data_IF_801029969310
#
_entry.id   IF_801029969310
#
_cell.length_a   1.000
_cell.length_b   1.000
_cell.length_c   1.000
_cell.angle_alpha   90.00
_cell.angle_beta   90.00
_cell.angle_gamma   90.00
#
_symmetry.space_group_name_H-M   'P 1'
#
loop_
_entity.id
_entity.type
_entity.pdbx_description
1 polymer ?
#
# COMPACT_ATOMS: atom_id res chain seq x y z
N UNK A 1 -11.43 -3.07 2.55
CA UNK A 1 -11.71 -3.45 1.01
C UNK A 1 -12.07 -5.03 1.82
N UNK A 2 -12.79 -5.73 0.80
CA UNK A 2 -13.02 -7.25 1.54
C UNK A 2 -11.95 -8.15 0.78
N UNK A 3 -11.50 -7.32 -0.22
CA UNK A 3 -10.05 -8.21 -1.13
C UNK A 3 -9.41 -8.72 -0.13
N UNK A 4 -8.77 -7.50 0.62
CA UNK A 4 -7.63 -8.36 1.36
C UNK A 4 -7.99 -9.08 2.67
N UNK A 5 -9.18 -9.05 2.84
CA UNK A 5 -9.69 -9.99 4.23
C UNK A 5 -9.65 -11.56 3.67
N UNK A 6 -10.03 -11.41 1.94
CA UNK A 6 -10.12 -13.12 1.14
C UNK A 6 -8.89 -13.26 0.79
N UNK A 7 -7.95 -12.93 0.57
CA UNK A 7 -6.21 -12.55 0.47
C UNK A 7 -5.86 -13.09 1.56
N UNK A 8 -6.11 -13.76 2.88
CA UNK A 8 -5.79 -14.13 3.79
C UNK A 8 -5.13 -13.29 4.82
N UNK A 9 -5.31 -12.07 4.71
CA UNK A 9 -4.86 -10.26 5.82
C UNK A 9 -5.70 -10.55 6.98
N UNK A 10 -5.43 -10.12 8.06
CA UNK A 10 -5.85 -9.78 9.35
C UNK A 10 -5.92 -7.82 9.63
N UNK A 11 -6.72 -7.94 10.58
CA UNK A 11 -6.46 -6.84 11.52
C UNK A 11 -6.79 -5.75 10.50
N UNK A 12 -7.47 -5.96 9.46
CA UNK A 12 -7.97 -4.84 8.12
C UNK A 12 -8.72 -3.63 8.77
N UNK A 13 -8.19 -2.59 8.57
CA UNK A 13 -8.49 -1.10 9.46
C UNK A 13 -8.53 0.21 7.97
N UNK A 14 -9.55 0.53 8.28
CA UNK A 14 -9.80 1.60 7.16
C UNK A 14 -9.72 3.20 7.79
N UNK A 15 -8.71 3.74 7.47
CA UNK A 15 -8.16 5.01 8.34
C UNK A 15 -8.72 5.99 7.50
N UNK A 16 -9.38 7.30 8.05
CA UNK A 16 -10.06 8.10 7.70
C UNK A 16 -9.39 9.04 8.16
N UNK A 17 -8.46 10.49 6.77
CA UNK A 17 -8.67 11.53 7.57
C UNK A 17 -7.38 11.94 7.54
N UNK A 18 -6.54 12.84 7.93
CA UNK A 18 -4.75 13.02 7.38
C UNK A 18 -3.79 12.56 8.61
N UNK A 19 -4.40 11.93 9.84
CA UNK A 19 -3.81 11.58 10.63
C UNK A 19 -2.82 10.45 10.70
N UNK A 20 -3.07 9.59 9.28
CA UNK A 20 -2.54 8.05 9.29
C UNK A 20 -1.31 8.11 8.44
N UNK A 21 -0.46 9.71 7.86
CA UNK A 21 0.79 9.63 7.28
C UNK A 21 0.61 8.99 5.88
N UNK A 22 -0.37 8.84 5.16
CA UNK A 22 -0.17 8.03 3.50
C UNK A 22 -0.68 6.71 3.47
N UNK A 23 -1.60 6.05 4.74
CA UNK A 23 -2.18 4.93 4.96
C UNK A 23 -3.57 4.81 5.23
N UNK A 24 -4.33 4.75 4.04
CA UNK A 24 -5.44 4.73 3.76
C UNK A 24 -6.10 3.51 4.21
N UNK A 25 -5.52 2.36 4.58
CA UNK A 25 -5.99 0.91 4.95
C UNK A 25 -4.51 0.45 5.57
N UNK A 26 -4.83 -0.60 6.63
CA UNK A 26 -3.73 -0.85 7.18
C UNK A 26 -4.38 -2.27 7.39
N UNK A 27 -3.53 -3.50 7.36
CA UNK A 27 -3.61 -4.55 7.85
C UNK A 27 -2.20 -5.22 8.20
N UNK A 28 -2.42 -6.77 8.41
CA UNK A 28 -1.66 -7.68 8.77
C UNK A 28 -1.67 -8.95 8.23
N UNK A 29 -0.47 -9.38 7.90
CA UNK A 29 -0.29 -10.80 7.48
C UNK A 29 0.52 -11.64 8.38
N UNK A 30 0.29 -12.49 9.22
CA UNK A 30 0.97 -13.62 10.40
C UNK A 30 1.84 -14.34 9.09
N UNK A 31 3.60 -14.67 9.79
CA UNK A 31 3.64 -15.18 9.02
C UNK A 31 4.23 -16.87 9.31
N UNK A 32 5.08 -17.10 8.45
CA UNK A 32 5.61 -18.78 9.28
C UNK A 32 6.08 -18.62 10.47
N UNK A 33 6.59 -17.48 11.09
CA UNK A 33 7.52 -17.42 12.38
C UNK A 33 6.81 -17.34 13.39
N UNK A 34 4.86 -17.07 13.11
CA UNK A 34 4.12 -16.35 14.01
C UNK A 34 4.13 -14.97 14.37
N UNK A 35 4.84 -14.13 13.55
CA UNK A 35 5.11 -12.99 13.87
C UNK A 35 4.63 -12.10 12.48
N UNK A 36 4.31 -10.80 12.37
CA UNK A 36 2.47 -10.06 11.85
C UNK A 36 3.92 -9.21 10.95
N UNK A 37 3.38 -8.80 9.97
CA UNK A 37 4.23 -7.94 8.88
C UNK A 37 3.16 -7.06 8.92
N UNK A 38 3.33 -5.96 8.87
CA UNK A 38 2.29 -4.60 8.66
C UNK A 38 2.28 -3.90 7.01
N UNK A 39 1.27 -3.97 6.33
CA UNK A 39 1.02 -3.65 5.14
C UNK A 39 0.39 -2.04 5.68
N UNK A 40 0.46 -1.05 4.59
CA UNK A 40 0.06 0.30 4.47
C UNK A 40 -0.68 0.34 2.85
N UNK A 41 -1.50 0.48 2.53
CA UNK A 41 -2.07 0.91 1.66
C UNK A 41 -2.28 1.95 0.94
N UNK A 42 -2.16 2.71 0.26
CA UNK A 42 -2.50 4.16 -0.53
C UNK A 42 -2.85 4.07 -1.64
N UNK A 43 -4.28 4.50 -1.49
CA UNK A 43 -5.62 4.74 -2.23
C UNK A 43 -5.33 6.21 -3.65
N UNK A 44 -5.46 6.17 -4.65
CA UNK A 44 -5.63 6.91 -5.63
C UNK A 44 -6.82 6.64 -6.99
N UNK A 45 -7.78 7.63 -7.20
CA UNK A 45 -7.92 7.13 -7.82
C UNK A 45 -7.33 8.31 -9.49
N UNK A 46 -7.94 7.39 -10.39
CA UNK A 46 -7.17 7.15 -11.87
C UNK A 46 -6.06 6.92 -12.33
N UNK A 47 -5.48 7.39 -13.60
CA UNK A 47 -4.48 7.01 -14.26
C UNK A 47 -3.24 7.67 -13.34
N UNK A 48 -1.90 7.28 -13.12
CA UNK A 48 -0.69 7.57 -13.03
C UNK A 48 -0.04 7.28 -13.70
N UNK A 49 0.84 8.71 -14.71
CA UNK A 49 1.74 8.59 -16.02
C UNK A 49 3.58 9.39 -15.55
N UNK A 50 4.34 9.29 -16.31
CA UNK A 50 5.14 9.60 -15.75
C UNK A 50 5.71 11.32 -16.32
N UNK A 51 4.87 11.77 -17.07
CA UNK A 51 4.05 13.14 -17.16
C UNK A 51 3.84 14.10 -16.53
N UNK A 52 2.93 13.04 -15.03
CA UNK A 52 2.25 13.77 -13.78
C UNK A 52 3.24 13.70 -12.85
N UNK A 53 3.91 15.00 -12.92
CA UNK A 53 4.65 15.00 -12.02
C UNK A 53 4.84 14.79 -10.39
N UNK A 54 3.68 16.24 -10.44
CA UNK A 54 2.58 16.37 -9.13
C UNK A 54 1.73 14.98 -8.50
N UNK A 55 1.63 14.22 -9.05
CA UNK A 55 0.86 13.06 -8.59
C UNK A 55 1.97 11.82 -8.02
N UNK A 56 2.94 12.06 -9.05
CA UNK A 56 4.56 11.14 -8.81
C UNK A 56 4.99 11.96 -7.43
N UNK A 57 5.41 13.20 -7.42
CA UNK A 57 5.76 13.31 -5.87
C UNK A 57 4.85 13.34 -4.63
N UNK A 58 3.61 13.87 -4.75
CA UNK A 58 2.87 12.87 -3.84
C UNK A 58 2.89 12.03 -3.28
N UNK A 59 2.79 10.51 -3.93
CA UNK A 59 2.86 9.34 -4.17
C UNK A 59 4.04 8.85 -3.22
N UNK A 60 5.43 9.15 -3.89
CA UNK A 60 6.29 9.24 -3.24
C UNK A 60 6.53 9.82 -1.82
N UNK A 61 5.91 10.67 -1.86
CA UNK A 61 5.43 11.38 -0.42
C UNK A 61 5.06 10.65 0.31
N UNK A 62 4.04 10.31 -0.08
CA UNK A 62 2.82 9.12 0.78
C UNK A 62 3.56 8.18 1.44
N UNK A 63 4.79 7.64 0.22
CA UNK A 63 4.47 5.79 0.49
C UNK A 63 5.88 6.16 1.33
N UNK A 64 6.83 6.95 1.49
CA UNK A 64 8.00 7.59 2.64
C UNK A 64 7.68 7.51 4.05
N UNK A 65 6.32 8.56 4.06
CA UNK A 65 5.48 8.92 5.28
C UNK A 65 4.88 7.55 5.51
N UNK A 66 4.69 6.60 4.87
CA UNK A 66 3.75 5.16 5.49
C UNK A 66 4.95 4.29 6.13
N UNK A 67 6.19 4.54 5.52
CA UNK A 67 7.10 3.05 5.81
C UNK A 67 7.67 4.27 7.34
N UNK A 68 7.90 5.37 7.21
CA UNK A 68 8.95 5.80 8.22
C UNK A 68 7.95 6.18 9.84
N UNK A 69 6.77 6.45 9.46
CA UNK A 69 5.95 6.91 10.85
C UNK A 69 5.16 5.57 11.20
N UNK A 70 5.52 5.17 12.51
CA UNK A 70 4.76 4.19 13.30
C UNK A 70 3.12 4.75 13.25
N UNK A 71 2.59 3.58 13.42
CA UNK A 71 1.39 3.76 13.53
C UNK A 71 0.35 3.05 14.78
N UNK A 72 -0.49 3.53 15.65
CA UNK A 72 -1.18 2.25 16.78
C UNK A 72 -1.56 1.49 16.30
N UNK A 73 -1.46 -0.21 16.68
CA UNK A 73 -2.52 -1.07 16.01
C UNK A 73 -3.30 -1.56 17.28
N UNK A 74 -4.13 -1.15 17.35
CA UNK A 74 -5.24 -1.56 17.91
C UNK A 74 -5.73 -2.80 18.33
N UNK A 75 -5.16 -3.88 17.87
CA UNK A 75 -5.63 -5.06 18.02
C UNK A 75 -4.08 -5.90 18.41
N UNK A 76 -3.16 -5.50 18.62
CA UNK A 76 -1.51 -5.67 19.01
C UNK A 76 -1.78 -4.81 20.50
N UNK A 77 -2.61 -3.62 20.68
CA UNK A 77 -2.33 -2.54 21.17
C UNK A 77 -0.69 -2.03 21.42
N UNK A 78 -0.11 -2.11 20.34
CA UNK A 78 1.26 -1.30 20.44
C UNK A 78 1.60 -0.36 18.92
N UNK A 79 2.37 -0.01 19.08
CA UNK A 79 2.72 1.02 18.15
C UNK A 79 3.73 0.26 16.68
N UNK A 80 3.28 0.32 15.67
CA UNK A 80 3.90 -0.57 14.61
C UNK A 80 4.35 -0.14 13.55
N UNK A 81 5.61 -0.43 13.08
CA UNK A 81 5.67 -0.04 11.31
C UNK A 81 5.15 -0.79 10.20
N UNK A 82 5.23 -0.14 9.26
CA UNK A 82 4.60 -1.04 7.76
C UNK A 82 5.91 -1.49 7.32
N UNK A 83 5.84 -2.76 7.11
CA UNK A 83 6.80 -3.48 6.52
C UNK A 83 6.66 -3.46 5.02
N UNK A 84 5.45 -3.32 4.51
CA UNK A 84 5.53 -3.56 2.62
C UNK A 84 4.00 -2.47 2.65
N UNK A 85 4.13 -0.92 1.51
CA UNK A 85 3.23 -0.72 0.93
C UNK A 85 2.88 -0.66 -0.01
N UNK A 86 1.17 -0.67 -0.59
CA UNK A 86 0.96 -1.31 -1.41
C UNK A 86 0.38 0.12 -2.25
N UNK A 87 0.68 0.65 -3.39
CA UNK A 87 0.33 1.96 -4.14
C UNK A 87 -0.71 1.11 -5.07
N UNK A 88 -2.36 1.49 -4.54
CA UNK A 88 -3.17 0.95 -5.38
C UNK A 88 -4.40 2.23 -5.60
N UNK A 89 -4.01 1.99 -7.49
CA UNK A 89 -4.83 2.85 -8.44
C UNK A 89 -6.38 2.22 -9.07
N UNK A 90 -7.18 3.41 -9.31
CA UNK A 90 -8.21 2.36 -10.37
C UNK A 90 -8.04 2.30 -11.70
N UNK A 91 -7.21 3.19 -12.25
CA UNK A 91 -6.93 2.94 -13.70
C UNK A 91 -5.35 2.31 -13.80
N UNK A 92 -4.13 3.09 -14.22
CA UNK A 92 -3.30 2.12 -14.65
C UNK A 92 -2.09 3.18 -14.45
N UNK A 93 -0.85 2.66 -14.75
CA UNK A 93 0.19 3.13 -14.16
C UNK A 93 1.04 3.03 -15.97
N UNK A 94 1.80 4.13 -16.19
CA UNK A 94 2.76 3.85 -17.37
C UNK A 94 4.06 3.53 -16.84
N UNK A 95 4.74 2.44 -17.45
CA UNK A 95 6.00 1.96 -16.91
C UNK A 95 7.14 3.48 -16.32
N UNK A 96 6.70 4.52 -16.96
CA UNK A 96 7.75 5.27 -16.66
C UNK A 96 7.30 6.17 -15.18
N UNK A 97 6.01 6.31 -14.71
CA UNK A 97 5.54 6.35 -13.78
C UNK A 97 6.11 5.09 -12.28
N UNK A 98 5.89 4.29 -12.67
CA UNK A 98 6.21 3.08 -11.83
C UNK A 98 8.12 3.37 -11.62
N UNK A 99 9.00 3.48 -12.94
CA UNK A 99 10.23 3.81 -12.94
C UNK A 99 10.62 5.25 -11.40
N UNK A 100 10.06 6.41 -11.97
CA UNK A 100 10.43 7.56 -11.03
C UNK A 100 9.81 7.33 -9.64
N UNK A 101 8.97 6.23 -8.97
CA UNK A 101 8.63 6.42 -8.11
C UNK A 101 9.26 5.41 -7.38
N UNK A 102 9.87 4.31 -8.18
CA UNK A 102 10.80 3.27 -7.41
C UNK A 102 12.03 4.36 -7.04
N UNK A 103 12.49 5.15 -7.89
CA UNK A 103 13.81 6.29 -8.05
C UNK A 103 13.35 7.09 -6.90
N UNK A 104 12.06 7.15 -6.10
CA UNK A 104 12.57 8.74 -5.79
C UNK A 104 12.45 8.47 -4.36
N UNK A 105 11.98 6.76 -4.16
CA UNK A 105 12.16 6.14 -2.53
C UNK A 105 13.85 5.46 -2.73
N UNK A 106 14.54 6.30 -2.19
CA UNK A 106 16.09 6.16 -2.10
C UNK A 106 16.70 4.81 -1.06
N UNK A 107 16.22 4.96 -0.29
CA UNK A 107 16.35 3.48 0.50
C UNK A 107 16.17 1.99 0.17
N UNK A 108 17.18 1.51 -0.54
CA UNK A 108 16.63 0.38 -1.06
C UNK A 108 16.06 -0.58 -0.24
N UNK A 109 15.95 -0.99 0.87
CA UNK A 109 15.04 -2.10 1.69
C UNK A 109 13.94 -1.55 1.31
N UNK A 110 13.30 0.08 1.04
CA UNK A 110 12.10 0.46 1.10
C UNK A 110 11.56 -0.06 -0.59
N UNK A 111 11.83 0.09 -1.16
CA UNK A 111 12.02 -0.42 -2.66
C UNK A 111 11.84 -1.53 -2.86
N UNK A 112 12.39 -2.84 -2.44
CA UNK A 112 12.18 -3.87 -2.85
C UNK A 112 10.69 -3.98 -1.79
N UNK A 113 10.04 -3.11 -0.92
CA UNK A 113 8.87 -3.30 -0.06
C UNK A 113 7.49 -2.70 -1.05
N UNK A 114 7.76 -1.91 -2.34
CA UNK A 114 6.53 -1.70 -2.94
C UNK A 114 5.89 -2.65 -3.98
N UNK A 115 4.18 -2.35 -3.49
CA UNK A 115 3.85 -3.30 -4.45
C UNK A 115 2.55 -2.17 -5.58
N UNK A 116 3.07 -2.34 -6.39
CA UNK A 116 1.42 -1.82 -7.42
C UNK A 116 0.71 -2.36 -7.70
N UNK A 117 -0.70 -1.97 -7.42
CA UNK A 117 -1.96 -2.62 -8.12
C UNK A 117 -2.33 -1.78 -8.80
N UNK A 118 -2.30 -1.79 -10.19
CA UNK A 118 -3.29 -1.04 -10.79
C UNK A 118 -5.26 -1.30 -10.82
N UNK A 119 -6.02 -0.69 -11.64
CA UNK A 119 -7.68 -1.26 -11.80
C UNK A 119 -7.39 -2.68 -12.32
N UNK A 120 -6.69 -3.20 -13.27
CA UNK A 120 -6.90 -4.54 -14.28
C UNK A 120 -6.34 -5.16 -13.05
N UNK A 121 -5.13 -4.92 -12.38
CA UNK A 121 -4.68 -5.78 -11.29
C UNK A 121 -5.83 -6.30 -10.31
N UNK A 122 -6.01 -5.34 -9.42
CA UNK A 122 -6.94 -5.15 -8.47
C UNK A 122 -8.41 -6.20 -9.01
N UNK A 123 -9.15 -5.67 -10.21
CA UNK A 123 -10.00 -6.71 -10.82
C UNK A 123 -9.66 -8.01 -11.39
N UNK A 124 -8.30 -8.73 -11.37
CA UNK A 124 -7.85 -9.57 -11.78
C UNK A 124 -7.64 -10.57 -10.64
N UNK A 125 -7.64 -9.92 -9.11
CA UNK A 125 -7.29 -10.53 -8.05
C UNK A 125 -9.08 -10.69 -7.29
N UNK A 126 -9.72 -9.48 -7.62
CA UNK A 126 -11.23 -9.79 -7.45
C UNK A 126 -11.48 -10.97 -7.92
N UNK A 127 -11.93 -11.09 -9.16
CA UNK A 127 -12.03 -12.33 -9.46
C UNK A 127 -11.83 -13.71 -9.12
N UNK A 128 -10.45 -13.58 -8.78
CA UNK A 128 -9.52 -14.68 -8.33
C UNK A 128 -10.51 -15.51 -7.33
N UNK A 129 -10.34 -14.57 -6.21
CA UNK A 129 -10.85 -14.88 -4.71
C UNK A 129 -12.14 -14.49 -4.40
N UNK A 130 -13.20 -13.87 -5.77
CA UNK A 130 -14.49 -13.91 -5.24
C UNK A 130 -14.93 -14.99 -5.05
N UNK A 131 -14.63 -16.13 -5.49
CA UNK A 131 -15.66 -17.36 -5.33
C UNK A 131 -15.39 -18.34 -3.92
N UNK A 132 -14.55 -17.69 -3.21
CA UNK A 132 -14.74 -18.63 -1.97
C UNK A 132 -15.22 -17.62 -0.61
#
# INVERSE_FOLDING_TARGET
>A
MPLFRKLGFVNVKYNHGNKEFGKDVTFARRTEFDEYEYYGVQVKFGDVSGGANGDINELITQAKDAFSMPFYDVYSRNKVRISKVIIAISGKFTLNAVEKIIEGIQEYPLKNNLIFLDGEKIESLMSKYSRF
#
